data_IF_098272360407
#
_entry.id   IF_098272360407
#
_cell.length_a   1.000
_cell.length_b   1.000
_cell.length_c   1.000
_cell.angle_alpha   90.00
_cell.angle_beta   90.00
_cell.angle_gamma   90.00
#
_symmetry.space_group_name_H-M   'P 1'
#
loop_
_entity.id
_entity.type
_entity.pdbx_description
1 polymer ?
#
# COMPACT_ATOMS: atom_id res chain seq x y z
N UNK A 1 -43.46 -16.86 -47.19
CA UNK A 1 -44.21 -16.89 -45.61
C UNK A 1 -43.47 -17.97 -45.15
N UNK A 2 -42.54 -17.36 -43.76
CA UNK A 2 -42.03 -18.00 -42.59
C UNK A 2 -40.75 -18.81 -42.54
N UNK A 3 -39.73 -17.85 -42.31
CA UNK A 3 -38.19 -18.11 -42.06
C UNK A 3 -38.58 -18.49 -40.50
N UNK A 4 -37.57 -19.19 -39.93
CA UNK A 4 -36.95 -19.33 -38.57
C UNK A 4 -36.58 -20.41 -38.04
N UNK A 5 -34.98 -20.62 -37.77
CA UNK A 5 -34.65 -22.04 -37.29
C UNK A 5 -33.26 -21.67 -36.81
N UNK A 6 -33.11 -21.79 -35.45
CA UNK A 6 -31.62 -21.64 -34.38
C UNK A 6 -30.67 -20.86 -35.13
N UNK A 7 -30.04 -19.57 -34.24
CA UNK A 7 -28.94 -18.78 -33.73
C UNK A 7 -28.45 -20.21 -33.09
N UNK A 8 -27.33 -20.24 -32.59
CA UNK A 8 -26.50 -20.94 -31.73
C UNK A 8 -26.26 -19.90 -31.02
N UNK A 9 -26.08 -20.67 -29.71
CA UNK A 9 -25.36 -19.91 -28.12
C UNK A 9 -24.21 -20.01 -28.15
N UNK A 10 -23.52 -18.90 -29.23
CA UNK A 10 -21.62 -19.19 -28.64
C UNK A 10 -21.47 -18.39 -27.27
N UNK A 11 -21.38 -19.26 -26.67
CA UNK A 11 -20.42 -19.11 -24.97
C UNK A 11 -18.77 -18.08 -25.43
N UNK A 12 -19.32 -17.02 -25.42
CA UNK A 12 -17.90 -15.78 -24.81
C UNK A 12 -17.95 -15.68 -23.18
N UNK A 13 -16.64 -16.51 -23.13
CA UNK A 13 -16.38 -16.52 -21.64
C UNK A 13 -15.77 -15.20 -21.35
N UNK A 14 -16.51 -14.30 -21.05
CA UNK A 14 -16.22 -13.12 -20.59
C UNK A 14 -15.56 -13.07 -19.22
N UNK A 15 -14.15 -12.66 -19.83
CA UNK A 15 -13.11 -12.89 -18.00
C UNK A 15 -13.74 -11.51 -17.50
N UNK A 16 -14.26 -12.37 -16.34
CA UNK A 16 -14.83 -11.60 -15.13
C UNK A 16 -13.64 -11.31 -14.62
N UNK A 17 -13.18 -9.74 -14.57
CA UNK A 17 -12.18 -8.96 -14.15
C UNK A 17 -13.40 -8.74 -12.81
N UNK A 18 -13.21 -9.76 -11.71
CA UNK A 18 -13.97 -9.50 -10.45
C UNK A 18 -12.97 -8.51 -10.02
N UNK A 19 -13.14 -7.24 -10.24
CA UNK A 19 -13.02 -5.78 -9.81
C UNK A 19 -13.45 -6.11 -7.96
N UNK A 20 -12.57 -6.77 -7.34
CA UNK A 20 -12.96 -6.76 -5.97
C UNK A 20 -13.54 -5.98 -5.15
N UNK A 21 -14.74 -5.09 -5.37
CA UNK A 21 -15.32 -3.96 -4.43
C UNK A 21 -14.29 -3.68 -3.06
N UNK A 22 -13.51 -2.88 -2.00
CA UNK A 22 -13.60 -2.74 -1.20
C UNK A 22 -12.05 -3.18 -0.09
N UNK A 23 -11.22 -3.53 -1.42
CA UNK A 23 -9.41 -3.30 -0.70
C UNK A 23 -9.24 -2.10 -0.79
N UNK A 24 -7.83 -1.38 -0.50
CA UNK A 24 -7.31 -0.30 -0.63
C UNK A 24 -7.24 -0.71 -2.20
N UNK A 25 -7.06 0.26 -3.08
CA UNK A 25 -6.75 -0.38 -4.70
C UNK A 25 -5.14 -0.30 -4.67
N UNK A 26 -5.15 -1.69 -5.31
CA UNK A 26 -3.82 -1.94 -5.68
C UNK A 26 -2.90 -1.06 -6.43
N UNK A 27 -1.74 -0.47 -6.11
CA UNK A 27 -1.25 0.46 -6.53
C UNK A 27 0.13 -0.08 -7.56
N UNK A 28 0.57 0.54 -8.98
CA UNK A 28 1.25 0.58 -9.93
C UNK A 28 2.73 1.26 -9.20
N UNK A 29 3.50 0.16 -9.42
CA UNK A 29 4.86 0.68 -8.96
C UNK A 29 5.81 0.45 -9.25
N UNK A 30 5.60 0.36 -11.33
CA UNK A 30 6.62 0.42 -12.13
C UNK A 30 6.54 -1.44 -12.74
N UNK A 31 5.26 -1.74 -12.46
CA UNK A 31 5.29 -3.38 -13.47
C UNK A 31 5.60 -3.73 -11.97
N UNK A 32 4.88 -3.38 -10.76
CA UNK A 32 5.06 -4.00 -9.55
C UNK A 32 3.75 -3.58 -8.91
N UNK A 33 2.68 -4.46 -8.85
CA UNK A 33 1.35 -4.06 -7.75
C UNK A 33 1.52 -3.84 -6.47
N UNK A 34 1.46 -3.36 -5.56
CA UNK A 34 1.53 -3.34 -4.16
C UNK A 34 0.26 -2.79 -3.40
N UNK A 35 -0.43 -3.54 -2.40
CA UNK A 35 -1.62 -3.46 -1.50
C UNK A 35 -1.50 -3.60 -0.36
N UNK A 36 -2.05 -3.28 0.68
CA UNK A 36 -2.49 -3.95 2.03
C UNK A 36 -3.19 -4.81 1.79
N UNK A 37 -2.68 -6.11 3.05
CA UNK A 37 -4.32 -6.94 3.49
C UNK A 37 -3.82 -6.72 4.66
N UNK A 38 -5.22 -6.24 5.37
CA UNK A 38 -4.72 -5.94 6.66
C UNK A 38 -3.88 -5.19 7.22
N UNK A 39 -2.92 -5.61 8.15
CA UNK A 39 -1.31 -4.56 8.14
C UNK A 39 -0.02 -5.26 7.30
N UNK A 40 -0.28 -5.87 6.81
CA UNK A 40 0.62 -6.97 6.18
C UNK A 40 0.58 -6.37 4.10
N UNK A 41 1.68 -5.78 4.31
CA UNK A 41 1.96 -4.83 2.61
C UNK A 41 2.73 -6.51 1.74
N UNK A 42 2.02 -6.26 0.70
CA UNK A 42 1.88 -6.99 -0.28
C UNK A 42 2.21 -6.44 -1.70
N UNK A 43 3.11 -7.48 -2.25
CA UNK A 43 4.04 -6.90 -3.64
C UNK A 43 3.72 -8.28 -4.45
N UNK A 44 3.51 -7.74 -5.66
CA UNK A 44 3.24 -8.76 -6.89
C UNK A 44 4.25 -8.08 -7.67
N UNK A 45 5.05 -9.11 -8.80
CA UNK A 45 5.92 -8.62 -9.80
C UNK A 45 5.22 -9.61 -10.61
N UNK A 46 5.99 -9.95 -11.73
CA UNK A 46 5.33 -10.68 -12.83
C UNK A 46 5.21 -12.00 -12.43
N UNK A 47 5.97 -12.74 -11.73
CA UNK A 47 6.46 -13.92 -11.81
C UNK A 47 6.15 -14.62 -9.92
N UNK A 48 6.49 -13.14 -9.29
CA UNK A 48 6.41 -14.02 -7.69
C UNK A 48 5.06 -12.52 -7.15
N UNK A 49 5.16 -13.48 -5.75
CA UNK A 49 4.61 -12.44 -4.59
C UNK A 49 4.95 -12.47 -3.58
N UNK A 50 5.24 -11.32 -2.82
CA UNK A 50 5.72 -11.46 -1.60
C UNK A 50 5.01 -10.52 -0.68
N UNK A 51 5.15 -10.83 0.56
CA UNK A 51 4.30 -10.34 1.73
C UNK A 51 5.03 -10.17 2.80
N UNK A 52 5.59 -8.50 3.55
CA UNK A 52 5.72 -8.14 4.56
C UNK A 52 4.65 -8.18 5.69
N UNK A 53 4.40 -8.52 6.39
CA UNK A 53 3.84 -8.10 8.21
C UNK A 53 4.45 -6.54 8.32
N UNK A 54 3.57 -5.67 8.72
CA UNK A 54 4.07 -4.67 9.25
C UNK A 54 4.49 -4.32 10.92
N UNK A 55 3.51 -5.16 11.38
CA UNK A 55 3.70 -5.62 12.91
C UNK A 55 2.96 -4.27 13.79
N UNK A 56 2.09 -3.11 12.67
CA UNK A 56 0.91 -2.33 13.06
C UNK A 56 -0.07 -2.84 13.60
N UNK A 57 -0.87 -1.95 14.81
CA UNK A 57 -2.10 -3.10 15.20
C UNK A 57 -2.75 -2.60 13.90
N UNK A 58 -4.39 -3.18 13.49
CA UNK A 58 -5.15 -2.70 13.42
C UNK A 58 -6.61 -1.45 13.18
N UNK A 59 -6.80 -1.17 12.38
CA UNK A 59 -6.27 -0.88 11.04
C UNK A 59 -5.41 -0.16 10.08
N UNK A 60 -4.77 -0.75 9.09
CA UNK A 60 -3.21 0.19 8.31
C UNK A 60 -4.16 0.20 6.88
N UNK A 61 -3.54 1.40 6.94
CA UNK A 61 -3.35 2.20 5.86
C UNK A 61 -1.68 2.61 5.16
N UNK A 62 -1.83 2.71 3.55
CA UNK A 62 -1.10 3.60 3.25
C UNK A 62 -0.82 5.21 3.70
N UNK A 63 0.23 6.07 3.47
CA UNK A 63 0.54 7.15 3.76
C UNK A 63 -0.15 7.87 2.54
N UNK A 64 -1.20 8.84 2.23
CA UNK A 64 -1.19 9.37 0.63
C UNK A 64 -1.02 11.04 0.78
N UNK A 65 -0.79 11.68 -0.67
CA UNK A 65 -0.64 12.95 -0.34
C UNK A 65 -1.83 13.57 -0.30
N UNK A 66 -1.64 14.81 -0.68
CA UNK A 66 -3.04 15.76 0.17
C UNK A 66 -3.63 15.74 -1.60
N UNK A 67 -3.45 15.01 -2.46
CA UNK A 67 -4.06 15.24 -4.00
C UNK A 67 -4.33 13.47 -3.84
N UNK A 68 -4.47 12.32 -3.11
CA UNK A 68 -4.40 11.16 -3.01
C UNK A 68 -3.34 9.94 -3.62
N UNK A 69 -2.48 11.16 -4.06
CA UNK A 69 -1.51 10.17 -4.97
C UNK A 69 -0.77 9.24 -3.57
N UNK A 70 0.00 7.53 -3.95
CA UNK A 70 0.71 7.32 -2.81
C UNK A 70 1.75 8.12 -2.56
N UNK A 71 2.09 7.98 -1.12
CA UNK A 71 3.60 8.81 -1.15
C UNK A 71 4.63 8.33 -1.18
N UNK A 72 5.47 8.12 -2.00
CA UNK A 72 6.25 7.79 -2.05
C UNK A 72 7.50 8.14 -2.27
N UNK A 73 8.77 7.83 -1.47
CA UNK A 73 10.08 8.07 -1.51
C UNK A 73 10.81 7.74 -2.35
N UNK A 74 11.85 7.99 -3.27
CA UNK A 74 12.60 7.02 -3.83
C UNK A 74 14.28 7.63 -3.69
N UNK A 75 15.37 6.69 -3.01
CA UNK A 75 16.28 7.17 -2.82
C UNK A 75 17.38 5.94 -3.40
N UNK A 76 18.48 6.04 -4.48
CA UNK A 76 19.10 5.46 -4.70
C UNK A 76 18.53 3.86 -5.85
N UNK A 77 17.81 4.31 -6.18
CA UNK A 77 16.70 3.59 -7.18
C UNK A 77 15.85 2.39 -6.16
N UNK A 78 15.74 3.02 -4.88
CA UNK A 78 14.77 2.26 -3.28
C UNK A 78 13.50 3.03 -3.73
N UNK A 79 12.22 2.13 -3.48
CA UNK A 79 11.18 3.12 -3.39
C UNK A 79 10.92 2.56 -1.91
N UNK A 80 10.41 4.16 -1.13
CA UNK A 80 9.79 3.77 0.09
C UNK A 80 8.28 4.55 -0.03
N UNK A 81 7.87 3.21 0.76
CA UNK A 81 6.29 4.25 1.12
C UNK A 81 6.15 3.82 3.04
N UNK A 82 5.24 4.58 3.49
CA UNK A 82 4.71 4.60 4.41
C UNK A 82 3.73 3.70 5.26
N UNK A 83 3.71 3.00 5.91
CA UNK A 83 2.19 2.18 6.68
C UNK A 83 2.07 2.89 8.02
N UNK A 84 0.81 3.46 8.06
CA UNK A 84 0.86 3.99 9.35
C UNK A 84 -0.65 3.10 9.55
N UNK A 85 -0.89 2.95 11.08
CA UNK A 85 -2.35 2.96 12.16
C UNK A 85 -2.42 3.69 12.83
N UNK A 86 -3.58 4.25 12.78
CA UNK A 86 -4.30 5.34 13.23
C UNK A 86 -5.56 4.59 14.30
N UNK A 87 -5.06 5.19 15.79
CA UNK A 87 -6.74 4.37 16.44
C UNK A 87 -6.92 5.88 17.36
N UNK A 88 -8.32 6.15 17.24
CA UNK A 88 -8.94 7.39 18.57
C UNK A 88 -8.46 6.71 19.87
N UNK A 89 -7.81 7.49 20.86
CA UNK A 89 -7.68 6.80 22.47
C UNK A 89 -9.21 7.69 23.27
N UNK A 90 -10.06 8.63 22.39
CA UNK A 90 -11.08 10.11 23.11
C UNK A 90 -9.93 11.31 23.47
N UNK A 91 -10.81 11.75 23.85
CA UNK A 91 -10.77 13.85 23.91
C UNK A 91 -9.83 13.97 22.74
N UNK A 92 -9.38 13.58 21.18
CA UNK A 92 -8.82 14.08 20.40
C UNK A 92 -7.52 13.61 20.17
N UNK A 93 -7.01 12.73 20.99
CA UNK A 93 -6.23 11.84 21.31
C UNK A 93 -6.37 10.72 20.36
N UNK A 94 -4.84 10.28 19.37
CA UNK A 94 -4.97 9.49 18.57
C UNK A 94 -3.64 8.68 18.82
N UNK A 95 -3.49 7.71 18.83
CA UNK A 95 -2.16 6.65 18.83
C UNK A 95 -2.34 6.28 17.55
N UNK A 96 -0.77 7.36 16.53
CA UNK A 96 -0.90 6.97 15.03
C UNK A 96 0.35 6.57 15.05
N UNK A 97 0.83 5.03 14.73
CA UNK A 97 1.90 4.80 14.30
C UNK A 97 2.63 4.33 12.97
N UNK A 98 3.63 4.64 12.50
CA UNK A 98 4.04 4.64 11.61
C UNK A 98 4.98 3.55 11.46
N UNK A 99 5.38 3.26 10.19
CA UNK A 99 5.86 1.89 9.57
C UNK A 99 6.78 2.21 8.38
N UNK A 100 7.91 2.41 7.74
CA UNK A 100 8.29 2.59 6.68
C UNK A 100 8.63 1.45 5.98
N UNK A 101 8.46 1.05 4.88
CA UNK A 101 8.31 -0.02 3.73
C UNK A 101 8.98 0.27 2.47
N UNK A 102 10.04 -0.47 2.77
CA UNK A 102 11.36 -0.50 1.72
C UNK A 102 11.07 -1.49 0.43
N UNK A 103 10.98 -0.68 -0.26
CA UNK A 103 10.84 -1.53 -1.76
C UNK A 103 12.12 -1.55 -2.58
N UNK A 104 12.89 -2.70 -3.15
CA UNK A 104 13.40 -2.61 -4.02
C UNK A 104 14.10 -4.11 -4.81
N UNK A 105 13.92 -4.21 -5.90
CA UNK A 105 14.11 -5.20 -6.89
C UNK A 105 13.13 -6.11 -6.77
N UNK A 106 11.97 -6.05 -6.40
CA UNK A 106 10.92 -7.27 -6.14
C UNK A 106 11.05 -7.77 -4.71
N UNK A 107 12.06 -7.39 -3.66
CA UNK A 107 12.14 -7.52 -2.39
C UNK A 107 11.47 -6.53 -1.56
N UNK A 108 11.04 -6.97 -0.69
CA UNK A 108 9.91 -6.09 0.63
C UNK A 108 10.91 -6.07 1.95
N UNK A 109 11.16 -5.30 2.18
CA UNK A 109 12.04 -4.67 3.85
C UNK A 109 11.35 -3.49 4.64
N UNK A 110 11.54 -3.26 5.85
CA UNK A 110 10.86 -2.32 6.93
C UNK A 110 11.85 -1.57 7.81
N UNK A 111 10.97 -0.74 8.01
CA UNK A 111 12.36 0.22 8.97
C UNK A 111 12.50 -1.05 10.21
N UNK A 112 13.49 -1.01 11.26
CA UNK A 112 14.09 -1.41 12.59
C UNK A 112 12.76 -0.90 13.34
N UNK A 113 12.63 0.48 12.97
CA UNK A 113 11.34 0.77 14.51
C UNK A 113 9.92 1.15 13.96
N UNK A 114 8.77 0.79 14.62
CA UNK A 114 8.17 1.97 14.49
C UNK A 114 7.83 3.08 15.41
N UNK A 115 7.35 4.02 14.30
CA UNK A 115 7.40 5.33 15.35
C UNK A 115 6.05 5.80 15.56
N UNK A 116 5.75 6.37 16.65
CA UNK A 116 4.23 6.90 17.21
C UNK A 116 4.75 8.47 17.12
N UNK A 117 3.23 8.50 16.61
CA UNK A 117 2.65 10.43 16.93
C UNK A 117 1.66 10.59 17.54
N UNK A 118 1.60 11.58 17.93
CA UNK A 118 0.12 11.93 18.42
C UNK A 118 -0.80 12.88 17.78
N UNK A 119 -0.80 12.38 16.61
CA UNK A 119 -1.76 12.97 15.42
C UNK A 119 -2.66 11.92 14.50
N UNK A 120 -4.19 12.82 14.75
CA UNK A 120 -5.05 11.77 13.78
C UNK A 120 -4.81 12.05 12.45
N UNK A 121 -4.05 13.20 11.67
CA UNK A 121 -3.81 13.48 10.70
C UNK A 121 -2.23 13.08 10.45
N UNK A 122 -2.26 11.86 9.42
CA UNK A 122 -1.10 11.48 8.94
C UNK A 122 -0.91 12.14 7.92
N UNK A 123 -1.51 12.66 6.54
CA UNK A 123 -1.50 13.24 5.42
C UNK A 123 -1.21 14.50 5.51
N UNK A 124 -1.38 15.64 6.87
CA UNK A 124 -1.05 16.95 6.67
C UNK A 124 0.58 16.87 7.74
N UNK A 125 1.63 15.72 7.86
CA UNK A 125 2.57 16.02 8.63
C UNK A 125 3.76 16.55 7.60
N UNK A 126 4.69 17.68 8.23
CA UNK A 126 5.62 18.35 7.58
C UNK A 126 6.47 17.13 6.39
N UNK A 127 7.02 17.57 5.57
CA UNK A 127 7.79 16.70 4.32
C UNK A 127 8.89 16.12 5.26
N UNK A 128 9.62 17.41 5.68
CA UNK A 128 10.46 16.98 6.48
C UNK A 128 10.48 15.64 7.74
N UNK A 129 9.35 15.26 8.35
CA UNK A 129 9.51 14.32 9.11
C UNK A 129 9.47 13.17 8.20
N UNK A 130 8.15 13.48 7.20
CA UNK A 130 8.19 12.13 6.59
C UNK A 130 9.68 11.71 5.72
N UNK A 131 10.27 12.67 5.73
CA UNK A 131 11.94 12.14 5.00
C UNK A 131 12.38 11.38 6.11
N UNK A 132 12.86 11.96 7.12
CA UNK A 132 13.20 11.89 8.35
C UNK A 132 13.27 10.13 8.39
N UNK A 133 11.29 9.40 8.26
CA UNK A 133 10.75 8.46 8.59
C UNK A 133 11.57 7.15 7.79
N UNK A 134 11.27 7.96 6.37
CA UNK A 134 11.32 7.14 5.28
C UNK A 134 13.34 7.06 4.84
N UNK A 135 13.73 8.17 5.98
CA UNK A 135 15.52 8.07 6.24
C UNK A 135 16.09 6.59 7.31
N UNK A 136 15.00 6.39 7.98
CA UNK A 136 15.06 5.61 9.61
C UNK A 136 14.62 4.16 8.77
N UNK A 137 14.08 3.85 7.85
CA UNK A 137 14.17 2.58 6.78
C UNK A 137 14.91 2.22 6.36
N UNK A 138 15.85 3.06 6.04
CA UNK A 138 17.18 2.43 4.91
C UNK A 138 18.10 1.93 6.02
N UNK A 139 18.78 0.79 6.00
CA UNK A 139 19.93 0.40 6.78
C UNK A 139 20.72 1.43 6.68
N UNK A 140 21.43 1.40 7.55
CA UNK A 140 22.99 2.33 8.16
C UNK A 140 23.57 2.23 7.11
N UNK A 141 24.00 3.17 6.37
CA UNK A 141 25.28 2.67 5.19
C UNK A 141 26.35 2.37 5.79
N UNK A 142 26.81 1.37 5.94
CA UNK A 142 28.04 0.50 5.64
C UNK A 142 29.27 1.34 4.96
#
# INVERSE_FOLDING_TARGET
MSLTVLAAAGLAVGLGTTSFAGAPGAIDLSGSEIWLDGCSVMLAGETDKVSLDTGLPAPCDFVFNSDESLRLFEDGGKKILLVYSSREEGAGHCDTRLRAVLVQNGTLSMSERTMEISSCNVTDMDEKTYRILAHRALPARK
#
